data_IF_418746776499
#
_entry.id   IF_418746776499
#
_cell.length_a   1.000
_cell.length_b   1.000
_cell.length_c   1.000
_cell.angle_alpha   90.00
_cell.angle_beta   90.00
_cell.angle_gamma   90.00
#
_symmetry.space_group_name_H-M   'P 1'
#
loop_
_entity.id
_entity.type
_entity.pdbx_description
1 polymer ?
#
# COMPACT_ATOMS: atom_id res chain seq x y z
N UNK A 1 28.77 7.25 11.45
CA UNK A 1 27.43 7.12 12.38
C UNK A 1 26.41 7.04 11.44
N UNK A 2 25.46 6.34 11.41
CA UNK A 2 24.10 6.13 10.95
C UNK A 2 23.52 7.64 11.01
N UNK A 3 22.64 8.71 10.32
CA UNK A 3 22.00 9.38 10.33
C UNK A 3 20.56 8.36 10.94
N UNK A 4 20.14 8.79 12.37
CA UNK A 4 19.22 8.62 12.92
C UNK A 4 18.19 9.91 12.64
N UNK A 5 17.34 9.18 11.29
CA UNK A 5 16.08 9.64 11.02
C UNK A 5 14.83 9.58 11.33
N UNK A 6 15.15 10.19 12.98
CA UNK A 6 13.42 10.08 13.91
C UNK A 6 13.03 11.14 13.49
N UNK A 7 11.84 10.23 12.92
CA UNK A 7 10.11 11.48 12.74
C UNK A 7 9.38 11.43 13.66
N UNK A 8 9.23 12.46 14.40
CA UNK A 8 7.90 12.31 15.23
C UNK A 8 7.29 11.79 14.33
N UNK A 9 5.98 10.66 14.99
CA UNK A 9 4.99 10.07 14.35
C UNK A 9 4.00 10.94 13.73
N UNK A 10 3.64 12.32 13.95
CA UNK A 10 3.37 13.36 13.89
C UNK A 10 3.58 13.56 12.65
N UNK A 11 4.86 13.74 12.31
CA UNK A 11 5.72 14.37 11.04
C UNK A 11 5.61 12.99 10.09
N UNK A 12 5.48 12.17 10.36
CA UNK A 12 5.28 11.05 8.76
C UNK A 12 4.02 11.22 7.94
N UNK A 13 3.96 11.01 6.79
CA UNK A 13 3.12 11.31 6.31
C UNK A 13 1.53 9.84 6.07
N UNK A 14 1.53 9.43 7.62
CA UNK A 14 0.46 8.63 7.21
C UNK A 14 -0.82 9.26 7.85
N UNK A 15 -1.28 9.04 6.64
CA UNK A 15 -3.00 9.57 6.35
C UNK A 15 -4.16 8.55 6.70
N UNK A 16 -3.99 6.99 7.07
CA UNK A 16 -5.00 6.26 7.66
C UNK A 16 -4.38 5.12 7.32
N UNK A 17 -5.38 4.21 7.76
CA UNK A 17 -5.28 3.03 7.84
C UNK A 17 -6.54 2.31 7.16
N UNK A 18 -6.21 1.43 6.11
CA UNK A 18 -7.52 0.58 5.56
C UNK A 18 -7.14 -1.10 5.85
N UNK A 19 -7.73 -1.55 6.53
CA UNK A 19 -7.92 -2.74 6.78
C UNK A 19 -8.59 -3.94 5.67
N UNK A 20 -8.23 -4.41 4.69
CA UNK A 20 -9.00 -5.34 3.98
C UNK A 20 -9.96 -6.47 5.07
N UNK A 21 -11.57 -6.11 4.57
CA UNK A 21 -12.70 -6.94 4.79
C UNK A 21 -12.32 -8.43 4.23
N UNK A 22 -12.94 -9.19 4.89
CA UNK A 22 -13.27 -11.09 4.34
C UNK A 22 -13.69 -11.01 3.14
N UNK A 23 -14.52 -9.83 2.45
CA UNK A 23 -14.48 -9.85 1.04
C UNK A 23 -14.25 -9.54 0.35
N UNK A 24 -13.26 -8.35 0.86
CA UNK A 24 -12.45 -7.53 0.29
C UNK A 24 -10.75 -8.17 -0.19
N UNK A 25 -10.47 -9.14 0.56
CA UNK A 25 -9.31 -9.86 0.58
C UNK A 25 -8.91 -10.90 -0.64
N UNK A 26 -10.17 -11.25 -1.53
CA UNK A 26 -10.15 -11.64 -2.41
C UNK A 26 -10.31 -10.80 -3.92
N UNK A 27 -10.07 -9.13 -3.73
CA UNK A 27 -10.63 -8.39 -4.35
C UNK A 27 -8.97 -7.67 -5.14
N UNK A 28 -9.67 -7.22 -6.26
CA UNK A 28 -8.50 -6.17 -6.85
C UNK A 28 -8.91 -4.74 -6.75
N UNK A 29 -7.65 -3.92 -5.81
CA UNK A 29 -8.03 -2.99 -5.60
C UNK A 29 -7.31 -2.07 -6.79
N UNK A 30 -7.79 -0.77 -7.47
CA UNK A 30 -6.69 -0.40 -7.86
C UNK A 30 -6.64 1.58 -7.21
N UNK A 31 -5.40 1.65 -6.88
CA UNK A 31 -4.78 2.66 -6.20
C UNK A 31 -4.42 3.86 -6.94
N UNK A 32 -5.16 4.81 -5.96
CA UNK A 32 -5.36 6.13 -6.77
C UNK A 32 -4.14 7.25 -5.54
N UNK A 33 -3.62 8.25 -6.25
CA UNK A 33 -2.25 9.05 -6.21
C UNK A 33 -2.61 9.64 -4.54
N UNK A 34 -4.08 10.21 -3.94
CA UNK A 34 -4.31 10.11 -2.58
C UNK A 34 -4.60 9.12 -1.98
N UNK A 35 -4.20 8.17 -2.10
CA UNK A 35 -4.21 6.87 -1.02
C UNK A 35 -2.61 7.05 -0.60
N UNK A 36 -1.86 7.43 -1.29
CA UNK A 36 0.05 7.63 -0.65
C UNK A 36 -0.58 8.22 0.82
N UNK A 37 0.45 7.31 1.95
CA UNK A 37 0.51 7.59 3.24
C UNK A 37 -0.78 6.74 3.85
N UNK A 38 -1.59 5.94 2.92
CA UNK A 38 -2.38 4.81 4.17
C UNK A 38 -1.58 3.69 4.03
N UNK A 39 -1.99 3.22 5.30
CA UNK A 39 -1.71 1.56 5.90
C UNK A 39 -2.45 0.36 5.07
N UNK A 40 -2.06 -0.30 3.95
CA UNK A 40 -3.06 -1.46 3.73
C UNK A 40 -2.72 -2.42 4.32
N UNK A 41 -3.56 -2.92 5.15
CA UNK A 41 -3.72 -4.15 6.14
C UNK A 41 -4.36 -5.38 5.53
N UNK A 42 -3.62 -6.77 4.79
CA UNK A 42 -4.39 -8.05 4.64
C UNK A 42 -4.15 -8.32 6.16
N UNK A 43 -5.27 -8.67 6.34
CA UNK A 43 -5.79 -10.00 7.62
C UNK A 43 -6.60 -11.02 7.40
N UNK A 44 -6.28 -11.21 6.00
CA UNK A 44 -7.22 -12.46 5.53
C UNK A 44 -6.26 -13.64 4.97
N UNK A 45 -6.89 -15.11 4.57
CA UNK A 45 -5.57 -15.85 4.39
C UNK A 45 -5.84 -16.04 2.72
N UNK A 46 -6.79 -15.17 1.79
CA UNK A 46 -6.52 -15.04 0.70
C UNK A 46 -5.54 -13.76 -0.36
N UNK A 47 -5.52 -13.79 -1.32
CA UNK A 47 -4.27 -13.27 -1.80
C UNK A 47 -4.89 -11.74 -2.34
N UNK A 48 -4.83 -10.52 -1.64
CA UNK A 48 -5.48 -9.48 -1.83
C UNK A 48 -4.20 -8.64 -3.09
N UNK A 49 -4.68 -7.91 -4.10
CA UNK A 49 -4.48 -7.84 -5.25
C UNK A 49 -4.37 -5.78 -5.15
N UNK A 50 -2.95 -5.22 -4.97
CA UNK A 50 -3.51 -3.93 -5.18
C UNK A 50 -2.34 -3.00 -6.60
N UNK A 51 -3.15 -2.54 -7.10
CA UNK A 51 -2.73 -2.02 -9.13
C UNK A 51 -2.59 -0.71 -8.05
N UNK A 52 -0.64 0.11 -8.20
CA UNK A 52 -0.80 0.99 -8.35
C UNK A 52 -1.23 2.63 -9.24
N UNK A 53 -1.28 3.97 -8.81
CA UNK A 53 -1.67 4.16 -10.16
C UNK A 53 -1.05 4.29 -11.34
N UNK A 54 -1.32 5.07 -12.10
CA UNK A 54 -0.66 5.57 -13.48
C UNK A 54 0.63 6.62 -12.76
N UNK A 55 1.69 6.44 -13.33
CA UNK A 55 3.04 7.22 -13.03
C UNK A 55 2.74 8.72 -12.62
N UNK A 56 2.10 9.26 -13.83
CA UNK A 56 1.23 10.92 -13.66
C UNK A 56 1.39 11.15 -12.35
N UNK A 57 -0.30 10.32 -11.41
CA UNK A 57 -0.22 10.42 -10.52
C UNK A 57 0.71 9.50 -9.26
N UNK A 58 1.29 8.62 -9.32
CA UNK A 58 2.16 7.73 -8.29
C UNK A 58 3.32 8.74 -8.01
N UNK A 59 3.25 9.39 -9.17
CA UNK A 59 5.04 10.15 -8.97
C UNK A 59 5.49 10.35 -7.51
N UNK A 60 6.39 10.14 -6.71
CA UNK A 60 6.66 10.71 -5.55
C UNK A 60 5.75 10.41 -4.55
N UNK A 61 4.70 9.03 -4.35
CA UNK A 61 3.86 8.79 -3.41
C UNK A 61 4.46 7.47 -2.88
N UNK A 62 4.02 7.48 -1.57
CA UNK A 62 4.18 6.09 -0.67
C UNK A 62 3.25 5.41 -0.15
N UNK A 63 3.21 3.86 -1.18
CA UNK A 63 2.21 3.27 -0.67
C UNK A 63 2.52 1.90 0.33
N UNK A 64 1.92 1.79 1.59
CA UNK A 64 2.54 0.78 2.53
C UNK A 64 1.44 -0.35 2.88
N UNK A 65 2.11 -1.40 2.45
CA UNK A 65 1.16 -2.47 2.64
C UNK A 65 2.14 -3.41 3.24
N UNK A 66 0.98 -4.08 4.53
CA UNK A 66 1.60 -5.03 5.31
C UNK A 66 0.20 -6.26 5.85
N UNK A 67 1.00 -7.38 5.20
CA UNK A 67 0.18 -9.03 5.33
C UNK A 67 0.32 -9.30 6.70
N UNK A 68 -1.16 -9.33 7.65
CA UNK A 68 -0.80 -9.71 8.97
C UNK A 68 -1.25 -11.24 8.97
N UNK A 69 -1.07 -12.09 7.55
CA UNK A 69 -1.57 -13.38 7.77
C UNK A 69 -0.10 -14.00 7.45
N UNK A 70 0.05 -15.38 7.86
CA UNK A 70 1.00 -16.38 7.28
C UNK A 70 0.73 -17.22 6.30
N UNK A 71 -0.41 -17.20 5.41
CA UNK A 71 -0.53 -17.98 3.90
C UNK A 71 -1.58 -16.94 2.93
N UNK A 72 -2.02 -15.91 3.61
CA UNK A 72 -2.49 -14.89 2.27
C UNK A 72 -1.20 -13.82 1.74
N UNK A 73 -1.27 -13.48 0.80
CA UNK A 73 -0.45 -13.11 -0.21
C UNK A 73 -0.91 -11.52 -0.40
N UNK A 74 -0.12 -10.43 -0.32
CA UNK A 74 -0.12 -9.33 -0.88
C UNK A 74 0.50 -9.31 -2.13
N UNK A 75 -0.46 -8.78 -3.75
CA UNK A 75 0.13 -8.74 -4.53
C UNK A 75 -0.24 -7.46 -5.13
N UNK A 76 1.19 -6.56 -5.45
CA UNK A 76 1.57 -5.61 -5.58
C UNK A 76 1.76 -5.30 -7.34
N UNK A 77 0.67 -4.97 -8.53
CA UNK A 77 0.77 -4.60 -9.72
C UNK A 77 1.27 -3.39 -9.90
N UNK A 78 1.68 -2.93 -11.39
CA UNK A 78 1.77 -1.36 -11.51
C UNK A 78 1.67 -1.55 -12.92
N UNK A 79 0.68 -0.27 -13.60
CA UNK A 79 0.42 -0.02 -15.02
C UNK A 79 1.50 0.31 -15.68
N UNK A 80 1.84 -0.19 -16.89
CA UNK A 80 3.09 -0.65 -18.07
C UNK A 80 3.78 1.21 -17.96
N UNK A 81 3.34 1.97 -17.89
CA UNK A 81 3.69 3.61 -17.91
C UNK A 81 4.92 3.38 -16.60
N UNK A 82 4.75 2.81 -15.29
CA UNK A 82 5.44 3.07 -14.16
C UNK A 82 6.93 2.08 -14.33
N UNK A 83 6.90 1.40 -15.10
CA UNK A 83 8.00 0.24 -15.39
C UNK A 83 9.07 0.53 -16.45
N UNK A 84 9.00 1.59 -16.84
CA UNK A 84 10.47 2.45 -17.68
C UNK A 84 11.34 3.33 -16.76
#
# INVERSE_FOLDING_TARGET
MGATRDVALSGLPIRGISIATLAEASASHTLVGSDSGVLFINKYTTTTTYTLPSLVDGKGKIFWFLNAQSTGEIAVTAPSDCMM
#
